data_IF_025967481262
#
_entry.id   IF_025967481262
#
_cell.length_a   1.000
_cell.length_b   1.000
_cell.length_c   1.000
_cell.angle_alpha   90.00
_cell.angle_beta   90.00
_cell.angle_gamma   90.00
#
_symmetry.space_group_name_H-M   'P 1'
#
loop_
_entity.id
_entity.type
_entity.pdbx_description
1 polymer ?
#
# COMPACT_ATOMS: atom_id res chain seq x y z
N UNK A 1 16.99 -19.21 -4.15
CA UNK A 1 16.60 -17.50 -4.43
C UNK A 1 17.72 -17.16 -5.50
N UNK A 2 17.72 -16.15 -6.28
CA UNK A 2 18.49 -15.90 -7.59
C UNK A 2 19.03 -14.36 -6.81
N UNK A 3 19.74 -14.14 -6.67
CA UNK A 3 20.16 -12.64 -6.03
C UNK A 3 19.45 -11.10 -6.21
N UNK A 4 19.12 -11.34 -8.12
CA UNK A 4 17.84 -10.42 -8.53
C UNK A 4 16.87 -10.44 -7.75
N UNK A 5 16.17 -11.32 -7.21
CA UNK A 5 15.01 -11.39 -6.81
C UNK A 5 15.21 -10.29 -4.90
N UNK A 6 16.08 -10.04 -4.97
CA UNK A 6 16.53 -9.56 -3.07
C UNK A 6 16.88 -7.87 -3.91
N UNK A 7 17.71 -7.80 -4.63
CA UNK A 7 17.46 -6.11 -5.93
C UNK A 7 16.25 -5.80 -5.39
N UNK A 8 14.92 -6.65 -6.30
CA UNK A 8 13.86 -6.08 -6.45
C UNK A 8 13.22 -5.96 -5.28
N UNK A 9 13.50 -6.47 -3.88
CA UNK A 9 13.00 -6.21 -2.62
C UNK A 9 13.68 -5.26 -2.17
N UNK A 10 14.53 -4.67 -2.22
CA UNK A 10 15.94 -3.31 -2.03
C UNK A 10 14.98 -2.56 -3.14
N UNK A 11 15.17 -2.43 -3.80
CA UNK A 11 14.34 -1.56 -4.61
C UNK A 11 12.16 -1.08 -4.04
N UNK A 12 12.36 -2.37 -3.66
CA UNK A 12 10.88 -1.58 -2.79
C UNK A 12 11.20 -1.34 -1.32
N UNK A 13 11.92 -1.28 -0.86
CA UNK A 13 12.22 -0.81 0.19
C UNK A 13 12.76 0.77 0.02
N UNK A 14 13.19 0.90 -1.02
CA UNK A 14 13.91 2.61 -1.33
C UNK A 14 12.53 3.09 -1.78
N UNK A 15 11.37 2.57 -2.37
CA UNK A 15 10.23 3.28 -3.04
C UNK A 15 8.66 3.20 -1.90
N UNK A 16 8.96 2.01 -0.83
CA UNK A 16 7.99 2.36 0.38
C UNK A 16 8.82 3.49 1.63
N UNK A 17 9.85 3.52 1.90
CA UNK A 17 10.60 3.89 2.51
C UNK A 17 10.22 6.01 1.90
N UNK A 18 10.00 5.79 0.84
CA UNK A 18 9.95 7.47 0.37
C UNK A 18 8.14 7.44 0.03
N UNK A 19 7.42 6.58 0.56
CA UNK A 19 5.81 6.31 0.09
C UNK A 19 5.60 7.04 1.92
N UNK A 20 5.88 6.63 2.98
CA UNK A 20 5.82 6.82 4.24
C UNK A 20 6.95 7.97 5.09
N UNK A 21 8.37 7.96 4.43
CA UNK A 21 8.96 8.94 5.40
C UNK A 21 8.59 9.98 5.54
N UNK A 22 7.59 10.86 5.10
CA UNK A 22 7.38 12.38 5.07
C UNK A 22 5.99 12.27 6.54
N UNK A 23 5.68 11.50 6.88
CA UNK A 23 4.90 11.57 7.98
C UNK A 23 5.68 11.68 8.87
N UNK A 24 6.99 11.15 8.89
CA UNK A 24 7.63 12.26 10.22
C UNK A 24 8.66 13.26 9.65
N UNK A 25 8.55 13.85 8.81
CA UNK A 25 9.04 15.61 7.99
C UNK A 25 8.04 16.37 7.94
N UNK A 26 6.62 16.37 8.21
CA UNK A 26 5.99 17.20 7.80
C UNK A 26 6.40 18.21 8.31
N UNK A 27 6.58 18.57 9.75
CA UNK A 27 7.32 20.03 10.34
C UNK A 27 8.28 20.68 9.95
N UNK A 28 9.28 19.81 9.95
CA UNK A 28 10.94 20.60 9.34
C UNK A 28 10.16 21.22 7.89
N UNK A 29 9.75 20.54 6.86
CA UNK A 29 9.16 20.87 5.47
C UNK A 29 8.17 21.92 5.70
N UNK A 30 7.28 21.61 6.19
CA UNK A 30 6.13 22.61 5.99
C UNK A 30 7.26 24.56 6.65
N UNK A 31 8.14 24.40 7.73
CA UNK A 31 8.61 25.43 8.25
C UNK A 31 10.01 25.77 6.84
N UNK A 32 10.79 24.97 6.44
CA UNK A 32 11.24 25.56 5.08
C UNK A 32 11.03 26.00 4.18
N UNK A 33 10.05 25.49 3.36
CA UNK A 33 8.77 25.75 2.33
C UNK A 33 8.07 26.51 2.87
N UNK A 34 7.59 27.61 4.53
CA UNK A 34 7.27 28.52 4.21
C UNK A 34 4.94 28.19 3.99
N UNK A 35 5.17 27.07 3.89
CA UNK A 35 4.09 26.53 4.28
C UNK A 35 3.30 26.03 5.63
N UNK A 36 2.08 25.39 5.58
CA UNK A 36 1.14 25.38 7.00
C UNK A 36 1.18 23.72 6.67
N UNK A 37 1.16 22.97 7.91
CA UNK A 37 1.64 21.38 8.10
C UNK A 37 0.44 20.75 7.05
N UNK A 38 -0.77 20.80 7.40
CA UNK A 38 -2.05 20.44 6.25
C UNK A 38 -1.47 20.53 4.65
N UNK A 39 -0.89 21.75 4.45
CA UNK A 39 0.04 21.91 2.69
C UNK A 39 0.75 20.86 2.65
N UNK A 40 1.67 20.85 3.39
CA UNK A 40 2.82 19.56 3.62
C UNK A 40 2.26 18.31 3.74
N UNK A 41 1.00 17.94 4.82
CA UNK A 41 0.34 16.57 4.05
C UNK A 41 -0.28 16.47 2.86
N UNK A 42 -0.48 17.60 1.96
CA UNK A 42 -1.01 17.18 0.60
C UNK A 42 0.42 16.45 -0.20
N UNK A 43 1.77 16.40 0.34
CA UNK A 43 2.93 15.73 -0.34
C UNK A 43 2.35 14.46 -0.47
N UNK A 44 1.48 13.41 0.81
CA UNK A 44 1.40 12.28 0.72
C UNK A 44 0.25 12.04 -0.02
N UNK A 45 -0.72 13.19 -0.21
CA UNK A 45 -1.79 12.53 -0.48
C UNK A 45 -1.34 12.45 -2.63
N UNK A 46 -0.29 13.64 -2.68
CA UNK A 46 -0.50 13.70 -4.12
C UNK A 46 0.59 12.64 -4.54
N UNK A 47 1.03 11.69 -3.37
CA UNK A 47 1.87 10.49 -3.80
C UNK A 47 1.10 9.21 -3.85
N UNK A 48 -0.01 9.56 -3.07
CA UNK A 48 -0.75 8.53 -3.27
C UNK A 48 -2.13 8.24 -4.18
N UNK A 49 -2.48 9.53 -4.74
CA UNK A 49 -3.14 9.93 -6.16
C UNK A 49 -2.17 9.11 -7.26
N UNK A 50 -0.99 9.89 -7.19
CA UNK A 50 -0.20 9.04 -8.30
C UNK A 50 -0.26 7.86 -8.29
N UNK A 51 -0.03 7.46 -7.17
CA UNK A 51 -0.40 5.63 -7.16
C UNK A 51 -1.32 5.47 -7.14
N UNK A 52 -2.70 5.66 -7.20
CA UNK A 52 -4.21 5.65 -7.63
C UNK A 52 -4.24 5.48 -9.39
N UNK A 53 -3.94 6.56 -9.86
CA UNK A 53 -3.75 7.00 -11.15
C UNK A 53 -3.01 5.45 -12.42
N UNK A 54 -1.65 5.89 -11.19
CA UNK A 54 -0.12 5.24 -12.00
C UNK A 54 -0.19 3.76 -12.38
N UNK A 55 -0.83 3.40 -11.37
CA UNK A 55 -1.03 1.12 -11.19
C UNK A 55 -1.68 1.12 -12.47
N UNK A 56 -3.21 1.33 -12.59
CA UNK A 56 -3.53 0.98 -13.83
C UNK A 56 -3.28 1.30 -15.37
N UNK A 57 -2.35 2.56 -15.30
CA UNK A 57 -2.24 3.39 -16.28
C UNK A 57 -0.68 2.72 -16.91
N UNK A 58 0.01 2.52 -16.11
CA UNK A 58 1.56 1.89 -16.39
C UNK A 58 1.31 0.10 -16.37
N UNK A 59 0.77 -0.61 -15.49
CA UNK A 59 -0.24 -1.29 -15.82
C UNK A 59 0.06 -1.87 -17.38
N UNK A 60 -1.09 -0.97 -18.20
CA UNK A 60 -1.36 -1.32 -19.21
C UNK A 60 -0.18 -0.94 -20.41
N UNK A 61 -0.07 0.60 -20.08
CA UNK A 61 1.45 0.82 -21.12
C UNK A 61 2.36 0.31 -20.97
N UNK A 62 2.96 -0.70 -19.99
CA UNK A 62 4.05 -1.53 -19.84
C UNK A 62 3.61 -2.66 -20.24
N UNK A 63 2.69 -3.23 -21.06
CA UNK A 63 2.66 -4.64 -21.55
C UNK A 63 3.21 -5.07 -22.32
N UNK A 64 4.03 -3.82 -23.55
CA UNK A 64 4.57 -4.13 -24.24
C UNK A 64 6.19 -3.86 -24.29
N UNK A 65 6.51 -3.63 -23.27
CA UNK A 65 7.79 -3.17 -23.13
C UNK A 65 8.94 -4.15 -22.78
N UNK A 66 9.84 -4.48 -22.86
CA UNK A 66 10.85 -5.12 -22.53
C UNK A 66 10.94 -5.20 -20.49
N UNK A 67 10.22 -5.99 -20.02
CA UNK A 67 11.01 -5.85 -18.22
C UNK A 67 11.62 -5.30 -17.73
N UNK A 68 13.03 -5.41 -18.36
CA UNK A 68 14.11 -5.36 -17.50
C UNK A 68 14.08 -3.55 -17.84
N UNK A 69 14.09 -3.43 -19.31
CA UNK A 69 14.04 -2.16 -19.42
C UNK A 69 13.35 -1.08 -18.74
N UNK A 70 12.16 -1.61 -18.79
CA UNK A 70 11.27 -0.73 -18.00
C UNK A 70 11.37 -0.57 -16.41
N UNK A 71 11.72 -1.74 -15.68
CA UNK A 71 12.09 -1.25 -14.54
C UNK A 71 13.54 -0.52 -14.70
N UNK A 72 14.14 -0.78 -14.92
CA UNK A 72 15.09 0.34 -15.07
C UNK A 72 14.96 1.67 -15.48
N UNK A 73 14.18 2.28 -16.53
CA UNK A 73 13.05 3.45 -16.72
C UNK A 73 12.31 3.72 -15.20
N UNK A 74 11.71 2.97 -15.03
CA UNK A 74 10.91 3.23 -13.99
C UNK A 74 11.98 3.41 -12.37
N UNK A 75 12.67 3.16 -12.28
CA UNK A 75 13.36 3.18 -11.19
C UNK A 75 14.69 4.23 -11.04
N UNK A 76 14.95 4.71 -12.29
CA UNK A 76 15.46 6.03 -12.90
C UNK A 76 14.51 6.87 -12.59
N UNK A 77 13.87 6.87 -13.27
CA UNK A 77 12.79 7.92 -13.24
C UNK A 77 11.97 8.60 -11.76
N UNK A 78 12.03 7.00 -10.72
CA UNK A 78 11.97 7.26 -9.31
C UNK A 78 12.81 8.08 -8.61
N UNK A 79 14.12 7.86 -8.59
CA UNK A 79 15.56 8.41 -8.46
C UNK A 79 15.69 9.50 -8.77
N UNK A 80 15.38 9.90 -9.88
CA UNK A 80 15.76 11.32 -10.39
C UNK A 80 14.36 12.33 -9.54
N UNK A 81 13.28 11.55 -9.50
CA UNK A 81 12.06 11.95 -8.76
C UNK A 81 12.87 12.43 -7.32
N UNK A 82 13.69 11.94 -6.52
CA UNK A 82 13.84 12.10 -5.28
C UNK A 82 14.99 12.95 -5.39
N UNK A 83 15.93 13.36 -6.51
CA UNK A 83 16.89 14.37 -6.58
C UNK A 83 16.04 15.62 -6.91
N UNK A 84 15.21 15.75 -7.67
CA UNK A 84 14.22 16.80 -7.38
C UNK A 84 13.60 17.28 -6.12
N UNK A 85 13.27 16.15 -5.21
CA UNK A 85 12.75 16.59 -4.43
C UNK A 85 13.67 17.33 -3.33
N UNK A 86 14.88 16.61 -3.24
CA UNK A 86 15.70 17.37 -2.53
C UNK A 86 16.26 18.34 -3.11
N UNK A 87 16.29 18.72 -3.65
CA UNK A 87 16.65 20.01 -4.79
C UNK A 87 15.72 21.02 -5.36
N UNK A 88 14.51 20.68 -4.99
CA UNK A 88 13.09 21.57 -4.81
C UNK A 88 13.89 22.73 -3.99
N UNK A 89 13.16 23.96 -4.95
CA UNK A 89 13.80 25.41 -3.68
C UNK A 89 12.29 25.65 -3.75
N UNK A 90 11.00 24.95 -4.28
CA UNK A 90 9.54 25.50 -3.59
C UNK A 90 9.02 24.06 -3.55
N UNK A 91 8.06 24.14 -2.98
CA UNK A 91 6.73 23.88 -2.42
C UNK A 91 6.10 22.82 -3.80
N UNK A 92 5.83 23.76 -5.23
CA UNK A 92 5.51 23.32 -6.26
C UNK A 92 5.92 22.86 -6.53
N UNK A 93 7.46 22.75 -6.61
CA UNK A 93 8.46 21.55 -7.32
C UNK A 93 8.86 20.36 -6.49
N UNK A 94 8.52 20.51 -5.34
CA UNK A 94 8.15 19.58 -4.57
C UNK A 94 7.10 18.61 -4.65
N UNK A 95 5.87 18.94 -4.63
CA UNK A 95 4.96 18.53 -4.77
C UNK A 95 4.67 17.03 -6.46
N UNK A 96 5.49 18.17 -7.62
CA UNK A 96 5.82 17.16 -8.93
C UNK A 96 6.48 16.61 -8.57
N UNK A 97 7.74 16.34 -8.05
CA UNK A 97 8.70 15.38 -7.92
C UNK A 97 7.87 14.23 -7.06
N UNK A 98 7.08 14.51 -6.18
CA UNK A 98 5.87 13.72 -5.79
C UNK A 98 5.59 12.83 -6.43
N UNK A 99 4.01 13.53 -6.93
CA UNK A 99 3.43 12.71 -8.35
C UNK A 99 4.51 12.20 -9.38
N UNK A 100 5.45 12.84 -10.38
CA UNK A 100 6.50 11.69 -10.64
C UNK A 100 7.25 10.35 -10.08
N UNK A 101 7.32 10.55 -8.70
CA UNK A 101 8.48 9.47 -7.96
C UNK A 101 6.68 8.59 -7.92
N UNK A 102 5.85 9.07 -7.45
CA UNK A 102 4.25 8.08 -7.39
C UNK A 102 4.04 7.63 -9.00
N UNK A 103 4.14 7.78 -9.85
CA UNK A 103 3.64 7.06 -11.39
C UNK A 103 5.28 6.01 -11.41
N UNK A 104 6.00 6.30 -10.99
CA UNK A 104 7.55 5.38 -11.29
C UNK A 104 7.16 4.24 -10.21
N UNK A 105 6.45 4.67 -8.88
CA UNK A 105 6.62 3.31 -7.83
C UNK A 105 5.35 2.58 -8.21
N UNK A 106 4.57 3.16 -8.57
CA UNK A 106 3.09 2.00 -9.03
C UNK A 106 3.51 1.35 -10.06
N UNK A 107 4.31 1.88 -11.24
CA UNK A 107 4.49 0.90 -12.30
C UNK A 107 5.88 -0.11 -12.09
N UNK A 108 6.72 0.18 -11.41
CA UNK A 108 7.83 -0.36 -10.76
C UNK A 108 7.39 -1.69 -10.02
N UNK A 109 5.91 -1.45 -8.58
CA UNK A 109 4.97 -2.80 -8.13
C UNK A 109 4.59 -3.94 -9.26
N UNK A 110 4.04 -3.31 -10.34
CA UNK A 110 3.17 -4.34 -11.46
C UNK A 110 4.38 -5.11 -12.09
N UNK A 111 5.44 -4.17 -12.56
CA UNK A 111 5.93 -5.07 -13.27
C UNK A 111 7.23 -5.97 -12.48
N UNK A 112 7.53 -5.25 -11.61
CA UNK A 112 8.70 -6.31 -10.26
C UNK A 112 8.05 -7.41 -9.58
N UNK A 113 6.53 -7.61 -9.76
CA UNK A 113 6.16 -8.64 -9.21
C UNK A 113 6.41 -9.94 -10.04
N UNK A 114 5.88 -9.36 -11.24
CA UNK A 114 5.82 -9.90 -12.48
C UNK A 114 7.28 -10.63 -13.24
N UNK A 115 8.74 -9.70 -13.12
CA UNK A 115 9.73 -10.07 -13.08
C UNK A 115 10.36 -11.33 -11.74
N UNK A 116 9.70 -10.85 -10.37
CA UNK A 116 9.94 -11.84 -9.13
C UNK A 116 9.87 -13.23 -9.79
N UNK A 117 8.41 -13.06 -9.92
CA UNK A 117 7.58 -14.52 -10.19
C UNK A 117 8.08 -15.47 -11.70
N UNK A 118 8.74 -14.58 -12.61
CA UNK A 118 8.94 -15.40 -14.16
C UNK A 118 10.65 -15.51 -13.44
N UNK A 119 11.53 -15.12 -12.49
CA UNK A 119 12.89 -15.46 -12.51
C UNK A 119 12.74 -16.92 -11.34
N UNK A 120 12.08 -17.34 -10.61
CA UNK A 120 12.26 -18.37 -10.39
C UNK A 120 10.81 -19.49 -10.32
N UNK A 121 11.13 -21.23 -10.21
CA UNK A 121 10.22 -22.45 -10.13
C UNK A 121 8.62 -21.86 -9.64
N UNK A 122 7.81 -22.65 -10.32
CA UNK A 122 6.61 -22.64 -9.29
C UNK A 122 6.65 -22.60 -7.80
N UNK A 123 6.98 -23.56 -7.03
CA UNK A 123 7.53 -23.25 -5.59
C UNK A 123 8.07 -22.40 -5.15
N UNK A 124 8.89 -21.56 -5.71
CA UNK A 124 9.43 -20.63 -5.06
C UNK A 124 8.98 -19.06 -5.39
N UNK A 125 7.53 -19.26 -6.01
CA UNK A 125 6.90 -17.81 -6.50
C UNK A 125 6.30 -17.08 -5.05
N UNK A 126 5.65 -18.31 -4.16
CA UNK A 126 5.42 -17.16 -3.03
C UNK A 126 6.81 -16.57 -2.19
N UNK A 127 7.30 -17.16 -2.18
CA UNK A 127 8.92 -16.73 -1.74
C UNK A 127 9.53 -15.70 -2.15
N UNK A 128 9.29 -15.64 -3.73
CA UNK A 128 9.88 -13.79 -4.31
C UNK A 128 8.87 -13.48 -4.17
N UNK A 129 8.08 -13.33 -3.97
CA UNK A 129 6.80 -11.97 -2.88
C UNK A 129 6.61 -11.94 -2.06
N UNK A 130 7.49 -12.77 -0.98
CA UNK A 130 7.57 -12.46 0.12
C UNK A 130 8.80 -11.87 0.52
N UNK A 131 9.70 -11.83 -0.69
CA UNK A 131 10.92 -10.62 -0.48
C UNK A 131 10.90 -9.50 -0.98
N UNK A 132 9.87 -9.10 -1.67
CA UNK A 132 8.89 -8.18 -2.14
C UNK A 132 8.89 -7.24 -1.42
N UNK A 133 7.82 -7.69 -0.25
CA UNK A 133 6.88 -7.62 0.52
C UNK A 133 7.92 -7.05 1.89
N UNK A 134 8.76 -7.93 2.03
CA UNK A 134 9.63 -8.04 3.00
C UNK A 134 10.68 -6.66 2.76
N UNK A 135 10.68 -6.00 1.65
CA UNK A 135 11.31 -4.98 1.33
C UNK A 135 10.12 -3.65 2.05
N UNK A 136 8.90 -3.48 1.76
CA UNK A 136 8.17 -2.56 2.19
C UNK A 136 8.17 -2.81 3.54
N UNK A 137 7.94 -3.98 4.33
CA UNK A 137 8.15 -4.14 6.11
C UNK A 137 9.10 -4.22 6.37
N UNK A 138 10.10 -3.69 5.85
CA UNK A 138 11.56 -3.00 6.41
C UNK A 138 11.69 -2.01 5.79
N UNK A 139 11.02 -1.14 5.11
CA UNK A 139 11.39 -0.29 4.87
C UNK A 139 10.17 0.91 6.11
N UNK A 140 8.91 0.29 6.57
CA UNK A 140 8.25 0.74 7.29
C UNK A 140 8.62 0.44 8.69
N UNK A 141 9.60 -0.37 8.90
CA UNK A 141 10.18 -0.82 10.39
C UNK A 141 11.46 0.20 10.50
N UNK A 142 12.47 0.56 9.67
CA UNK A 142 13.88 1.12 9.24
C UNK A 142 13.68 1.83 8.39
N UNK A 143 13.26 2.13 7.00
CA UNK A 143 13.47 3.46 6.65
C UNK A 143 12.82 4.58 7.02
N UNK A 144 11.54 4.29 7.32
CA UNK A 144 10.47 5.33 7.83
C UNK A 144 11.05 6.35 9.32
N UNK A 145 11.87 5.73 10.24
CA UNK A 145 12.14 5.71 11.24
C UNK A 145 13.86 6.52 10.84
N UNK A 146 14.43 5.80 10.27
CA UNK A 146 15.80 6.29 9.46
C UNK A 146 15.38 7.77 8.51
N UNK A 147 14.24 8.00 7.55
CA UNK A 147 13.98 9.19 7.47
C UNK A 147 14.07 10.04 8.11
N UNK A 148 13.01 9.80 9.33
CA UNK A 148 12.52 11.17 9.96
C UNK A 148 14.03 11.31 10.88
N UNK A 149 14.98 10.38 11.17
CA UNK A 149 16.44 10.99 12.09
C UNK A 149 17.46 11.45 11.15
N UNK A 150 17.43 11.13 10.36
CA UNK A 150 18.16 12.11 9.18
C UNK A 150 17.23 13.61 8.88
N UNK A 151 16.02 13.56 8.96
CA UNK A 151 15.46 15.06 8.47
C UNK A 151 15.57 15.52 9.65
N UNK A 152 16.16 15.27 11.11
CA UNK A 152 15.56 15.62 12.40
C UNK A 152 17.22 16.37 12.41
N UNK A 153 18.56 15.67 12.11
CA UNK A 153 19.47 15.91 12.49
C UNK A 153 20.64 16.51 11.31
N UNK A 154 19.96 16.41 10.00
CA UNK A 154 20.84 16.94 8.74
C UNK A 154 20.11 17.46 7.82
N UNK A 155 18.75 17.66 8.02
CA UNK A 155 17.55 18.80 7.24
C UNK A 155 16.89 17.55 6.83
N UNK A 156 15.34 18.06 6.31
CA UNK A 156 14.69 16.72 5.58
C UNK A 156 14.86 16.65 4.26
N UNK A 157 15.74 16.72 3.66
CA UNK A 157 16.57 16.85 2.15
C UNK A 157 17.46 15.61 2.43
N UNK A 158 17.99 15.31 3.35
CA UNK A 158 18.82 14.39 3.57
C UNK A 158 18.19 13.28 3.37
N UNK A 159 17.13 13.15 3.64
CA UNK A 159 16.10 11.93 3.67
C UNK A 159 15.69 11.49 2.09
N UNK A 160 15.31 12.63 1.51
CA UNK A 160 15.19 12.44 -0.04
C UNK A 160 16.31 12.22 -0.86
N UNK A 161 17.63 12.26 -0.73
CA UNK A 161 19.27 12.13 -0.99
C UNK A 161 19.53 10.87 -0.37
N UNK A 162 19.05 10.22 0.79
CA UNK A 162 19.13 8.63 1.18
C UNK A 162 18.85 8.03 0.49
N UNK A 163 17.05 8.00 -0.13
CA UNK A 163 16.20 7.17 -0.67
C UNK A 163 16.84 7.19 -2.39
N UNK A 164 17.09 8.44 -2.48
CA UNK A 164 17.76 8.69 -4.04
C UNK A 164 19.17 7.70 -4.45
N UNK A 165 20.03 7.34 -3.66
CA UNK A 165 21.03 6.70 -3.08
C UNK A 165 20.68 5.43 -3.31
N UNK A 166 19.90 4.55 -2.29
CA UNK A 166 19.23 3.95 -2.10
C UNK A 166 18.59 2.92 -3.69
N UNK A 167 17.94 3.85 -4.44
CA UNK A 167 17.58 3.45 -5.61
C UNK A 167 18.35 3.79 -6.55
N UNK A 168 19.72 4.57 -6.67
CA UNK A 168 21.15 3.93 -7.24
C UNK A 168 21.62 2.84 -7.21
N UNK A 169 21.12 2.16 -5.83
CA UNK A 169 22.09 0.74 -6.09
C UNK A 169 21.50 -0.10 -6.15
N UNK A 170 19.32 0.50 -6.52
CA UNK A 170 18.92 -0.84 -7.08
C UNK A 170 18.85 -0.65 -8.52
N UNK A 171 19.31 0.22 -8.77
CA UNK A 171 19.26 0.50 -10.42
C UNK A 171 20.69 0.07 -10.98
N UNK A 172 22.11 -0.22 -10.46
CA UNK A 172 23.15 -0.55 -10.50
C UNK A 172 22.82 -2.58 -10.45
N UNK A 173 22.05 -2.63 -9.59
CA UNK A 173 21.39 -4.04 -9.35
C UNK A 173 20.98 -4.97 -10.20
N UNK A 174 19.44 -3.72 -10.93
CA UNK A 174 19.10 -4.31 -11.97
C UNK A 174 19.60 -5.07 -12.93
N UNK A 175 20.31 -3.20 -13.32
CA UNK A 175 21.32 -3.27 -14.58
C UNK A 175 22.22 -4.40 -14.89
N UNK A 176 22.56 -5.20 -13.02
CA UNK A 176 23.82 -6.27 -13.59
C UNK A 176 23.22 -7.74 -13.32
N UNK A 177 22.34 -7.66 -13.17
CA UNK A 177 22.21 -9.24 -11.78
C UNK A 177 20.32 -9.23 -12.77
N UNK A 178 19.24 -8.43 -13.48
CA UNK A 178 18.25 -8.95 -13.86
C UNK A 178 18.50 -9.56 -15.21
N UNK A 179 18.20 -10.85 -16.27
CA UNK A 179 18.62 -11.08 -16.81
C UNK A 179 17.11 -10.24 -17.87
N UNK A 180 17.61 -10.31 -19.18
CA UNK A 180 16.77 -9.97 -20.06
C UNK A 180 15.41 -10.83 -20.29
N UNK A 181 14.02 -10.74 -20.01
CA UNK A 181 13.03 -11.76 -19.67
C UNK A 181 12.35 -11.54 -20.99
N UNK A 182 12.26 -12.27 -21.64
CA UNK A 182 11.01 -12.54 -22.82
C UNK A 182 9.77 -11.96 -23.03
N UNK A 183 9.55 -11.55 -23.10
CA UNK A 183 7.91 -11.29 -23.31
C UNK A 183 6.68 -12.16 -23.23
N UNK A 184 5.94 -12.66 -22.19
CA UNK A 184 4.69 -13.14 -22.23
C UNK A 184 4.35 -13.62 -23.53
N UNK A 185 3.93 -14.91 -24.28
CA UNK A 185 3.45 -15.10 -25.58
C UNK A 185 1.68 -14.93 -25.37
N UNK A 186 1.43 -15.12 -24.29
CA UNK A 186 -0.24 -14.88 -23.91
C UNK A 186 -0.43 -13.25 -23.24
N UNK A 187 -1.39 -12.75 -23.94
CA UNK A 187 -1.73 -11.38 -23.38
C UNK A 187 -2.76 -11.42 -22.37
N UNK A 188 -2.94 -10.53 -21.09
CA UNK A 188 -4.02 -10.94 -19.92
C UNK A 188 -5.32 -10.20 -21.19
N UNK A 189 -6.27 -10.98 -20.88
CA UNK A 189 -7.93 -9.84 -21.91
C UNK A 189 -8.10 -9.03 -20.81
N UNK A 190 -7.46 -7.71 -20.77
CA UNK A 190 -8.20 -6.87 -19.97
C UNK A 190 -9.37 -6.35 -19.94
N UNK A 191 -10.13 -6.41 -21.00
CA UNK A 191 -11.82 -6.46 -21.28
C UNK A 191 -12.49 -7.34 -20.46
N UNK A 192 -11.91 -8.71 -20.61
CA UNK A 192 -12.86 -9.52 -19.81
C UNK A 192 -12.74 -9.17 -18.30
N UNK A 193 -11.77 -8.59 -17.67
CA UNK A 193 -11.47 -8.95 -16.16
C UNK A 193 -12.15 -7.24 -15.45
N UNK A 194 -12.73 -6.44 -16.71
CA UNK A 194 -13.32 -5.31 -16.40
C UNK A 194 -14.69 -5.35 -15.89
N UNK A 195 -15.29 -7.06 -16.27
CA UNK A 195 -16.44 -7.32 -15.63
C UNK A 195 -16.63 -7.50 -14.21
N UNK A 196 -15.76 -7.10 -13.40
CA UNK A 196 -15.56 -7.11 -11.98
C UNK A 196 -16.13 -6.24 -11.16
N UNK A 197 -16.29 -4.80 -12.06
CA UNK A 197 -16.55 -4.05 -11.53
C UNK A 197 -18.34 -3.43 -11.71
N UNK A 198 -18.91 -5.10 -12.29
CA UNK A 198 -20.44 -4.38 -12.21
C UNK A 198 -20.45 -5.16 -10.91
N UNK A 199 -19.79 -6.11 -9.96
CA UNK A 199 -20.29 -6.77 -8.57
C UNK A 199 -20.11 -5.24 -7.63
N UNK A 200 -21.83 -5.38 -6.91
CA UNK A 200 -21.67 -4.19 -5.58
C UNK A 200 -20.31 -5.25 -4.63
N UNK A 201 -20.11 -6.49 -4.62
CA UNK A 201 -18.85 -6.85 -3.57
C UNK A 201 -17.59 -5.98 -3.95
N UNK A 202 -17.15 -5.89 -5.81
CA UNK A 202 -16.19 -5.57 -5.26
C UNK A 202 -16.23 -3.89 -4.78
N UNK A 203 -17.16 -3.23 -4.88
CA UNK A 203 -17.36 -2.03 -4.91
C UNK A 203 -17.16 -1.50 -3.29
N UNK A 204 -17.94 -2.31 -2.31
CA UNK A 204 -18.07 -2.49 -0.73
C UNK A 204 -16.54 -2.45 -0.41
N UNK A 205 -15.93 -3.61 -0.92
CA UNK A 205 -14.64 -3.99 -0.67
C UNK A 205 -13.27 -2.99 -1.18
N UNK A 206 -13.79 -2.14 -1.86
CA UNK A 206 -13.02 -1.01 -2.28
C UNK A 206 -13.27 0.04 -1.28
N UNK A 207 -14.41 0.57 -0.82
CA UNK A 207 -15.48 1.62 0.01
C UNK A 207 -14.62 1.11 1.17
N UNK A 208 -14.68 -0.06 1.97
CA UNK A 208 -13.94 -0.79 3.20
C UNK A 208 -12.71 -0.86 3.38
N UNK A 209 -11.79 -0.89 2.19
CA UNK A 209 -10.38 -0.59 2.41
C UNK A 209 -10.13 0.59 2.01
N UNK A 210 -10.37 1.75 1.43
CA UNK A 210 -10.26 3.06 1.55
C UNK A 210 -10.36 3.42 2.76
N UNK A 211 -11.84 3.59 3.40
CA UNK A 211 -12.07 3.90 4.50
C UNK A 211 -11.47 3.13 5.99
N UNK A 212 -10.95 2.33 5.72
CA UNK A 212 -10.19 1.44 6.91
C UNK A 212 -8.37 1.86 6.77
N UNK A 213 -7.50 2.20 5.66
CA UNK A 213 -6.59 2.82 5.33
C UNK A 213 -6.75 4.14 5.67
N UNK A 214 -7.32 4.60 5.19
CA UNK A 214 -7.67 6.46 5.49
C UNK A 214 -7.73 6.90 6.74
N UNK A 215 -8.79 5.84 7.02
CA UNK A 215 -8.75 6.47 9.10
C UNK A 215 -7.21 5.89 9.60
N UNK A 216 -6.93 5.33 9.19
CA UNK A 216 -5.54 4.97 10.32
C UNK A 216 -4.31 6.29 9.89
N UNK A 217 -4.42 6.37 8.09
CA UNK A 217 -3.44 7.15 7.58
C UNK A 217 -4.08 9.00 8.10
N UNK A 218 -4.90 8.93 8.23
CA UNK A 218 -5.71 10.34 8.44
C UNK A 218 -5.14 10.90 9.82
N UNK A 219 -4.69 9.83 11.03
CA UNK A 219 -3.78 10.20 12.01
C UNK A 219 -2.30 10.32 11.62
N UNK A 220 -1.87 8.86 11.00
CA UNK A 220 -0.17 8.41 11.08
C UNK A 220 0.21 9.73 10.54
N UNK A 221 -0.34 10.29 9.61
CA UNK A 221 0.44 11.37 8.54
C UNK A 221 0.57 12.82 9.38
N UNK A 222 0.07 13.05 10.33
CA UNK A 222 0.37 13.83 11.04
C UNK A 222 0.36 13.44 12.75
N UNK A 223 1.23 12.62 12.82
CA UNK A 223 1.48 12.15 14.20
C UNK A 223 2.95 12.55 14.61
N UNK A 224 3.57 12.88 13.81
CA UNK A 224 4.59 14.01 13.97
C UNK A 224 3.95 15.05 15.05
N UNK A 225 3.61 15.97 14.52
CA UNK A 225 2.99 17.17 14.95
C UNK A 225 2.57 16.76 16.02
N UNK A 226 1.43 15.78 16.37
CA UNK A 226 0.42 15.39 17.47
C UNK A 226 1.41 14.97 18.84
N UNK A 227 2.55 14.40 18.22
CA UNK A 227 3.66 13.89 19.59
C UNK A 227 3.86 14.76 19.64
N UNK A 228 4.70 16.10 18.89
CA UNK A 228 5.54 16.97 20.14
C UNK A 228 4.43 18.04 20.70
N UNK A 229 3.11 18.47 19.38
CA UNK A 229 2.93 19.87 20.01
C UNK A 229 1.70 19.53 20.58
N UNK A 230 0.76 17.79 20.99
CA UNK A 230 0.08 17.71 21.59
C UNK A 230 0.74 17.11 23.23
N UNK A 231 1.39 15.69 22.83
CA UNK A 231 1.67 14.94 23.82
C UNK A 231 2.93 15.71 24.51
N UNK A 232 3.52 16.69 23.72
CA UNK A 232 4.86 17.66 24.36
C UNK A 232 6.08 16.70 24.48
N UNK A 233 5.93 15.51 23.53
CA UNK A 233 7.69 14.96 23.36
C UNK A 233 8.52 15.72 22.79
N UNK A 234 9.84 15.20 22.85
CA UNK A 234 10.90 16.03 22.29
C UNK A 234 10.74 15.37 20.47
N UNK A 235 11.62 15.87 19.69
CA UNK A 235 11.49 15.78 18.42
C UNK A 235 12.30 14.45 17.74
N UNK A 236 13.06 14.32 19.15
CA UNK A 236 13.99 13.28 18.46
C UNK A 236 13.82 11.68 19.07
N UNK A 237 12.47 11.74 19.43
CA UNK A 237 11.90 10.57 20.06
C UNK A 237 10.65 10.49 18.46
N UNK A 238 10.35 11.17 17.63
CA UNK A 238 9.67 10.93 16.85
C UNK A 238 10.21 9.66 15.76
N UNK A 239 11.36 9.57 15.22
CA UNK A 239 12.10 8.36 14.64
C UNK A 239 11.67 7.08 15.49
N UNK A 240 11.89 6.85 16.56
CA UNK A 240 12.06 6.18 17.62
C UNK A 240 10.18 5.49 17.62
N UNK A 241 9.31 6.60 17.98
CA UNK A 241 8.07 6.08 17.64
C UNK A 241 7.51 5.27 16.34
N UNK A 242 7.86 6.06 15.32
CA UNK A 242 7.73 5.45 13.70
C UNK A 242 7.99 4.20 13.85
N UNK A 243 9.12 4.03 14.35
CA UNK A 243 9.85 2.63 14.47
C UNK A 243 9.19 1.90 15.08
N UNK A 244 8.25 1.81 16.24
CA UNK A 244 7.25 1.11 16.53
C UNK A 244 6.19 1.15 16.31
N UNK A 245 5.70 1.97 15.34
CA UNK A 245 4.15 1.61 14.33
C UNK A 245 5.21 0.77 13.25
N UNK A 246 5.84 1.02 12.57
CA UNK A 246 6.38 -0.05 11.87
C UNK A 246 7.02 -1.40 12.33
N UNK A 247 6.87 -1.82 13.48
CA UNK A 247 7.01 -3.06 14.34
C UNK A 247 5.78 -3.68 14.31
N UNK A 248 4.62 -2.50 14.79
CA UNK A 248 3.36 -3.00 15.15
C UNK A 248 2.73 -3.89 13.45
N UNK A 249 3.13 -2.65 12.16
CA UNK A 249 2.67 -3.06 11.28
C UNK A 249 3.27 -4.16 10.75
N UNK A 250 4.62 -5.13 10.93
CA UNK A 250 4.88 -6.41 10.76
C UNK A 250 4.52 -7.37 11.40
N UNK A 251 4.09 -6.42 12.75
CA UNK A 251 3.87 -7.91 13.36
C UNK A 251 2.26 -8.47 12.98
N UNK A 252 1.24 -7.21 12.65
CA UNK A 252 0.33 -7.28 12.29
C UNK A 252 -0.05 -7.89 11.19
N UNK A 253 1.14 -7.49 10.07
CA UNK A 253 0.75 -8.39 8.97
C UNK A 253 0.70 -9.82 9.31
N UNK A 254 2.07 -10.09 10.52
CA UNK A 254 2.29 -11.52 9.97
C UNK A 254 1.31 -12.24 10.76
N UNK A 255 0.80 -11.86 11.66
CA UNK A 255 -0.42 -12.69 12.12
C UNK A 255 -1.67 -12.25 11.42
N UNK A 256 -2.06 -11.44 11.01
CA UNK A 256 -3.24 -10.87 10.38
C UNK A 256 -3.13 -12.47 9.00
N UNK A 257 -2.14 -12.39 8.45
CA UNK A 257 -2.00 -13.38 7.48
C UNK A 257 -2.59 -14.39 7.86
N UNK A 258 -2.12 -15.29 8.73
CA UNK A 258 -2.11 -16.55 9.63
C UNK A 258 -3.73 -16.63 9.60
N UNK A 259 -4.25 -15.93 10.44
CA UNK A 259 -5.60 -15.81 10.91
C UNK A 259 -6.38 -15.45 9.53
N UNK A 260 -6.54 -14.87 8.83
CA UNK A 260 -7.21 -14.33 7.70
C UNK A 260 -7.68 -15.39 7.00
N UNK A 261 -6.42 -16.47 6.29
CA UNK A 261 -6.94 -17.73 6.00
C UNK A 261 -8.07 -18.61 6.36
N UNK A 262 -7.95 -18.69 7.89
CA UNK A 262 -9.00 -19.43 8.45
C UNK A 262 -10.20 -18.61 8.69
N UNK A 263 -10.05 -17.00 9.07
CA UNK A 263 -11.08 -16.34 9.87
C UNK A 263 -11.34 -14.83 8.73
N UNK A 264 -11.61 -15.18 7.83
CA UNK A 264 -11.48 -13.65 6.27
C UNK A 264 -11.92 -13.00 7.59
N UNK A 265 -13.77 -12.67 7.58
CA UNK A 265 -14.38 -11.63 8.08
C UNK A 265 -14.18 -11.46 9.73
N UNK A 266 -13.77 -12.37 10.33
CA UNK A 266 -13.31 -11.98 11.80
C UNK A 266 -12.59 -11.20 11.68
N UNK A 267 -11.38 -11.09 10.89
CA UNK A 267 -9.83 -10.38 10.98
C UNK A 267 -10.40 -9.38 10.25
N UNK A 268 -11.07 -8.85 9.36
CA UNK A 268 -11.53 -7.61 8.90
C UNK A 268 -12.84 -6.94 9.99
N UNK A 269 -13.52 -8.13 10.95
CA UNK A 269 -14.46 -6.87 11.64
C UNK A 269 -13.73 -6.51 12.92
N UNK A 270 -12.87 -7.51 13.53
CA UNK A 270 -11.88 -7.21 14.84
C UNK A 270 -10.65 -6.32 14.33
N UNK A 271 -10.48 -6.38 13.21
CA UNK A 271 -9.00 -5.62 12.87
C UNK A 271 -9.75 -4.14 12.55
N UNK A 272 -10.53 -3.75 12.04
CA UNK A 272 -11.15 -2.18 11.94
C UNK A 272 -11.40 -2.04 12.87
N UNK A 273 -12.56 -2.83 13.88
CA UNK A 273 -12.87 -2.58 15.46
C UNK A 273 -11.67 -1.62 16.14
N UNK A 274 -10.60 -2.36 16.56
CA UNK A 274 -9.18 -2.31 17.09
C UNK A 274 -8.75 -0.95 16.95
N UNK A 275 -8.91 -1.25 15.15
CA UNK A 275 -7.79 0.74 14.43
C UNK A 275 -9.23 1.56 15.04
N UNK A 276 -10.41 1.05 15.17
CA UNK A 276 -11.55 2.58 15.93
C UNK A 276 -11.29 2.41 17.41
N UNK A 277 -11.17 1.88 17.96
CA UNK A 277 -10.79 1.55 19.26
C UNK A 277 -9.42 2.53 19.74
N UNK A 278 -8.28 2.49 18.73
CA UNK A 278 -6.80 2.88 19.23
C UNK A 278 -6.72 4.06 18.78
N UNK A 279 -7.97 4.89 17.60
CA UNK A 279 -7.79 6.06 17.13
C UNK A 279 -8.45 7.22 18.41
N UNK A 280 -9.77 6.43 18.52
CA UNK A 280 -10.65 7.01 19.72
C UNK A 280 -9.69 7.45 20.86
N UNK A 281 -9.05 6.16 21.27
CA UNK A 281 -8.35 6.39 22.75
C UNK A 281 -7.36 7.00 22.41
N UNK A 282 -6.77 7.30 21.09
CA UNK A 282 -5.40 7.93 20.56
C UNK A 282 -5.78 9.69 20.50
N UNK A 283 -7.22 9.89 20.11
CA UNK A 283 -7.90 11.15 20.43
C UNK A 283 -8.19 11.71 21.83
N UNK A 284 -8.46 10.79 22.99
CA UNK A 284 -9.19 11.43 23.90
C UNK A 284 -7.49 11.52 24.68
N UNK A 285 -6.26 10.62 24.72
CA UNK A 285 -5.04 10.51 25.42
C UNK A 285 -4.08 10.90 24.85
N UNK A 286 -4.20 11.55 23.72
CA UNK A 286 -2.81 12.53 23.19
C UNK A 286 -2.18 13.07 23.70
N UNK A 287 -2.31 13.78 24.80
CA UNK A 287 -1.21 14.98 25.75
C UNK A 287 -0.91 13.55 26.89
N UNK A 288 -1.49 12.21 27.00
CA UNK A 288 -0.69 11.30 27.54
C UNK A 288 0.64 10.65 27.11
N UNK A 289 1.70 11.11 26.96
CA UNK A 289 2.99 10.42 26.16
C UNK A 289 3.05 9.05 26.17
N UNK A 290 2.45 8.25 27.21
CA UNK A 290 3.03 7.02 27.79
C UNK A 290 2.11 6.40 26.36
N UNK A 291 0.30 7.06 26.49
CA UNK A 291 -0.44 6.53 25.82
C UNK A 291 -0.09 6.82 23.98
N UNK A 292 0.18 7.87 24.03
CA UNK A 292 0.82 8.07 22.54
C UNK A 292 1.71 7.23 21.86
N UNK A 293 2.72 6.97 22.79
CA UNK A 293 3.72 5.74 22.23
C UNK A 293 3.07 4.32 22.15
N UNK A 294 2.00 3.90 23.29
CA UNK A 294 1.57 2.63 23.21
C UNK A 294 0.61 2.86 21.94
N UNK A 295 -0.45 3.53 21.80
CA UNK A 295 -1.30 3.60 20.73
C UNK A 295 -0.84 3.71 19.33
N UNK A 296 0.63 4.20 18.91
CA UNK A 296 0.88 4.64 18.17
C UNK A 296 1.69 3.06 17.67
N UNK A 297 2.20 2.16 17.98
CA UNK A 297 2.18 1.24 17.71
C UNK A 297 1.25 -0.36 17.55
N UNK A 298 0.10 -0.11 18.08
CA UNK A 298 -1.33 -0.58 18.53
C UNK A 298 -1.82 -0.08 16.83
N UNK A 299 -1.90 1.15 16.85
CA UNK A 299 -2.30 1.38 15.69
C UNK A 299 -1.21 0.76 14.19
N UNK A 300 -0.22 0.75 14.30
CA UNK A 300 0.65 0.08 13.53
C UNK A 300 -0.61 -1.35 13.03
N UNK A 301 0.07 -2.38 14.10
CA UNK A 301 -0.65 -3.25 14.55
C UNK A 301 -1.96 -3.44 13.94
N UNK A 302 -2.84 -2.98 14.57
CA UNK A 302 -4.30 -3.32 14.08
C UNK A 302 -4.48 -2.76 12.66
N UNK A 303 -3.88 -1.80 11.54
CA UNK A 303 -4.37 -1.57 10.21
C UNK A 303 -3.61 -2.31 9.34
N UNK A 304 -2.33 -2.92 9.96
CA UNK A 304 -1.59 -4.10 9.04
C UNK A 304 -2.20 -5.96 9.19
N UNK A 305 -2.72 -5.86 10.48
CA UNK A 305 -3.29 -7.38 10.89
C UNK A 305 -4.26 -7.09 9.91
N UNK A 306 -5.04 -6.61 9.62
CA UNK A 306 -6.09 -6.03 8.43
C UNK A 306 -6.23 -6.37 7.20
N UNK A 307 -4.44 -5.63 6.79
CA UNK A 307 -4.06 -5.71 5.90
C UNK A 307 -4.46 -7.10 4.86
N UNK A 308 -3.51 -7.93 5.26
CA UNK A 308 -3.98 -9.26 4.38
C UNK A 308 -5.32 -9.73 3.75
N UNK A 309 -6.53 -9.46 5.11
CA UNK A 309 -8.08 -10.01 4.76
C UNK A 309 -8.51 -8.63 3.88
N UNK A 310 -8.17 -7.78 3.88
CA UNK A 310 -8.25 -6.60 2.88
C UNK A 310 -7.95 -7.22 1.04
N UNK A 311 -7.02 -7.73 1.56
CA UNK A 311 -6.37 -8.17 0.00
C UNK A 311 -6.90 -9.56 -0.65
N UNK A 312 -7.19 -10.26 0.70
CA UNK A 312 -7.41 -11.69 0.34
C UNK A 312 -9.44 -11.87 -0.06
N UNK A 313 -9.83 -11.02 0.07
CA UNK A 313 -11.33 -10.81 0.43
C UNK A 313 -11.36 -9.78 -1.32
N UNK A 314 -10.27 -9.53 -1.67
CA UNK A 314 -10.54 -8.25 -3.18
C UNK A 314 -10.47 -9.84 -4.03
N UNK A 315 -9.43 -10.57 -4.21
CA UNK A 315 -8.94 -11.78 -4.71
C UNK A 315 -10.35 -13.01 -4.70
N UNK A 316 -10.77 -13.29 -3.71
CA UNK A 316 -12.22 -14.21 -3.32
C UNK A 316 -13.18 -13.10 -4.24
N UNK A 317 -13.52 -12.04 -4.40
CA UNK A 317 -14.55 -11.64 -5.14
C UNK A 317 -14.36 -11.73 -6.72
N UNK A 318 -12.45 -10.83 -7.01
CA UNK A 318 -13.18 -10.99 -8.34
C UNK A 318 -12.21 -12.56 -8.70
N UNK A 319 -11.99 -13.78 -8.12
CA UNK A 319 -11.84 -14.73 -8.97
C UNK A 319 -11.62 -15.04 -10.14
N UNK A 320 -11.74 -15.02 -11.85
CA UNK A 320 -11.26 -15.33 -12.57
C UNK A 320 -10.22 -13.97 -13.32
N UNK A 321 -10.48 -12.83 -12.54
CA UNK A 321 -9.64 -11.42 -12.56
C UNK A 321 -8.58 -11.24 -11.58
N UNK A 322 -7.05 -12.21 -11.67
CA UNK A 322 -6.67 -11.99 -10.66
C UNK A 322 -5.15 -10.54 -10.78
N UNK A 323 -5.18 -10.26 -11.85
CA UNK A 323 -4.50 -9.01 -12.43
C UNK A 323 -5.59 -7.80 -12.27
N UNK A 324 -6.45 -7.65 -12.20
CA UNK A 324 -7.40 -6.44 -11.41
C UNK A 324 -7.77 -6.40 -10.36
N UNK A 325 -7.70 -7.42 -9.99
CA UNK A 325 -7.94 -7.62 -8.29
C UNK A 325 -6.77 -7.13 -7.35
N UNK A 326 -5.38 -7.09 -7.84
CA UNK A 326 -4.30 -6.74 -7.46
C UNK A 326 -4.35 -5.15 -7.54
N UNK A 327 -4.15 -4.59 -8.82
CA UNK A 327 -4.38 -3.15 -9.36
C UNK A 327 -5.35 -2.64 -8.48
N UNK A 328 -6.97 -3.15 -8.31
CA UNK A 328 -7.84 -2.44 -7.92
C UNK A 328 -7.46 -2.50 -6.34
N UNK A 329 -7.08 -3.41 -5.55
CA UNK A 329 -6.72 -3.20 -4.22
C UNK A 329 -5.45 -2.46 -3.64
N UNK A 330 -4.33 -2.03 -4.26
CA UNK A 330 -3.60 -1.35 -4.68
C UNK A 330 -3.97 0.05 -4.98
N UNK A 331 -5.17 0.57 -5.56
CA UNK A 331 -5.87 1.91 -6.01
C UNK A 331 -6.73 1.99 -4.36
N UNK A 332 -7.42 0.70 -4.02
CA UNK A 332 -8.07 1.16 -2.99
C UNK A 332 -7.44 1.59 -1.48
N UNK A 333 -6.35 1.05 -1.58
CA UNK A 333 -5.55 1.45 -0.37
C UNK A 333 -5.02 2.79 -0.14
N UNK A 334 -4.42 3.36 -1.87
CA UNK A 334 -3.87 4.48 -2.06
C UNK A 334 -4.99 5.37 -2.66
N UNK A 335 -6.33 5.48 -2.49
CA UNK A 335 -7.13 6.34 -2.57
C UNK A 335 -7.61 6.31 -0.32
N UNK A 336 -7.35 5.52 -0.03
CA UNK A 336 -7.24 5.34 1.44
C UNK A 336 -6.23 6.74 1.62
N UNK A 337 -5.04 6.60 1.16
CA UNK A 337 -3.83 7.26 1.41
C UNK A 337 -3.89 8.89 1.04
N UNK A 338 -4.97 9.29 -0.13
CA UNK A 338 -5.14 10.04 -0.51
C UNK A 338 -5.95 10.55 0.38
N UNK A 339 -7.16 10.13 0.83
CA UNK A 339 -8.30 10.84 1.45
C UNK A 339 -7.88 11.04 2.90
N UNK A 340 -7.45 10.46 3.44
CA UNK A 340 -7.04 10.45 4.67
C UNK A 340 -6.28 11.56 5.49
N UNK A 341 -5.38 11.96 4.34
CA UNK A 341 -4.25 13.27 5.26
C UNK A 341 -4.61 14.26 4.64
N UNK A 342 -5.82 14.24 3.74
CA UNK A 342 -6.47 15.35 3.11
C UNK A 342 -7.48 15.58 3.96
N UNK A 343 -8.34 14.99 4.32
CA UNK A 343 -9.56 14.86 5.84
C UNK A 343 -8.50 15.44 6.69
N UNK A 344 -7.79 14.78 7.57
CA UNK A 344 -6.76 15.53 8.25
C UNK A 344 -6.31 16.81 8.30
N UNK A 345 -5.77 17.16 7.48
CA UNK A 345 -5.45 18.47 6.84
C UNK A 345 -6.59 19.39 7.35
N UNK A 346 -7.66 18.78 6.21
CA UNK A 346 -9.16 20.15 6.33
C UNK A 346 -9.47 20.08 8.10
N UNK A 347 -9.46 18.80 8.96
CA UNK A 347 -9.64 19.27 10.46
C UNK A 347 -8.76 20.02 10.91
N UNK A 348 -7.88 20.04 11.35
CA UNK A 348 -6.28 21.09 11.43
C UNK A 348 -6.86 22.13 10.69
N UNK A 349 -6.84 22.57 9.59
CA UNK A 349 -7.22 23.74 8.88
C UNK A 349 -8.59 24.31 9.32
N UNK A 350 -9.44 23.62 9.68
CA UNK A 350 -10.77 24.34 10.58
C UNK A 350 -10.42 24.58 12.33
N UNK A 351 -9.17 25.03 12.47
CA UNK A 351 -8.64 24.76 13.82
C UNK A 351 -8.94 23.98 15.27
N UNK A 352 -9.24 22.55 14.65
CA UNK A 352 -9.89 21.67 15.27
C UNK A 352 -8.59 20.74 16.34
N UNK A 353 -7.38 21.34 15.90
CA UNK A 353 -6.04 20.77 16.30
C UNK A 353 -5.71 19.39 15.87
N UNK A 354 -4.98 18.98 15.93
CA UNK A 354 -4.21 17.41 15.40
C UNK A 354 -4.83 16.34 15.98
N UNK A 355 -5.23 16.43 17.51
CA UNK A 355 -5.99 15.12 18.14
C UNK A 355 -7.08 15.24 16.95
N UNK A 356 -8.22 15.87 16.74
CA UNK A 356 -9.42 15.54 15.31
C UNK A 356 -8.93 15.09 14.16
N UNK A 357 -7.17 14.63 13.96
CA UNK A 357 -7.23 13.60 12.85
C UNK A 357 -7.50 12.18 13.59
N UNK A 358 -7.25 11.66 14.80
CA UNK A 358 -7.47 10.85 15.07
C UNK A 358 -9.11 10.26 15.64
N UNK A 359 -10.15 11.63 15.35
CA UNK A 359 -11.50 11.32 15.33
C UNK A 359 -12.03 11.42 14.12
N UNK A 360 -11.46 12.21 13.39
CA UNK A 360 -12.08 12.09 11.75
C UNK A 360 -11.25 10.55 11.45
N UNK A 361 -10.09 10.17 11.49
CA UNK A 361 -9.66 8.76 11.66
C UNK A 361 -10.85 7.43 12.14
N UNK A 362 -11.24 7.69 13.01
CA UNK A 362 -12.21 7.08 13.63
C UNK A 362 -14.18 6.94 12.93
N UNK A 363 -13.85 7.79 12.49
CA UNK A 363 -15.24 8.14 11.66
C UNK A 363 -15.21 7.39 10.45
N UNK A 364 -14.19 7.18 9.96
CA UNK A 364 -13.91 6.66 8.78
C UNK A 364 -13.75 5.05 8.84
N UNK A 365 -13.25 4.89 10.06
CA UNK A 365 -13.16 3.35 10.04
C UNK A 365 -14.56 2.88 10.70
N UNK A 366 -15.04 3.79 11.34
CA UNK A 366 -16.54 3.37 11.56
C UNK A 366 -17.26 3.07 10.67
N UNK A 367 -17.27 3.84 9.64
CA UNK A 367 -17.73 3.98 8.15
C UNK A 367 -17.52 2.08 7.77
N UNK A 368 -16.23 2.64 7.62
CA UNK A 368 -15.30 0.76 7.23
C UNK A 368 -16.45 -0.46 7.87
N UNK A 369 -16.26 -0.56 8.93
CA UNK A 369 -16.86 -1.34 9.74
C UNK A 369 -18.26 -1.72 9.31
N UNK A 370 -19.39 -0.46 8.58
CA UNK A 370 -20.41 -0.29 8.38
C UNK A 370 -21.05 -1.34 7.16
N UNK A 371 -19.98 -0.65 6.14
CA UNK A 371 -19.62 -1.25 5.12
C UNK A 371 -18.94 -3.07 5.12
N UNK A 372 -18.20 -3.38 5.75
CA UNK A 372 -18.06 -4.62 6.50
C UNK A 372 -18.64 -5.50 6.76
N UNK A 373 -19.88 -5.14 7.73
CA UNK A 373 -21.22 -5.74 7.87
C UNK A 373 -21.89 -5.53 6.65
N UNK A 374 -22.32 -4.91 5.87
CA UNK A 374 -23.49 -5.11 4.55
C UNK A 374 -22.46 -5.83 4.06
N UNK A 375 -21.02 -6.09 3.66
CA UNK A 375 -20.50 -7.08 2.78
C UNK A 375 -20.71 -8.40 3.18
N UNK A 376 -21.06 -8.43 4.34
CA UNK A 376 -21.17 -9.85 5.29
C UNK A 376 -22.46 -10.19 5.17
N UNK A 377 -23.33 -9.51 5.04
CA UNK A 377 -24.96 -9.67 5.00
C UNK A 377 -24.87 -9.71 3.68
N UNK A 378 -25.22 -9.32 2.33
CA UNK A 378 -24.71 -9.84 1.24
C UNK A 378 -24.39 -11.19 0.76
N UNK A 379 -22.84 -11.58 1.51
CA UNK A 379 -21.92 -12.45 1.16
C UNK A 379 -23.13 -14.20 1.36
N UNK A 380 -23.61 -13.75 2.83
CA UNK A 380 -24.82 -14.65 3.41
C UNK A 380 -26.50 -15.02 2.68
N UNK A 381 -26.69 -13.56 2.19
CA UNK A 381 -27.80 -14.10 1.33
C UNK A 381 -27.41 -14.99 -0.10
N UNK A 382 -26.21 -14.53 -1.15
CA UNK A 382 -25.97 -15.19 -1.87
C UNK A 382 -25.66 -16.45 -1.57
N UNK A 383 -25.37 -16.96 -0.79
CA UNK A 383 -25.45 -18.42 0.28
C UNK A 383 -26.58 -19.00 0.09
N UNK A 384 -27.81 -18.15 0.92
CA UNK A 384 -28.57 -18.62 0.84
C UNK A 384 -29.69 -19.11 0.13
N UNK A 385 -29.37 -17.97 -1.35
CA UNK A 385 -30.11 -18.44 -2.50
C UNK A 385 -29.86 -19.52 -3.77
N UNK A 386 -28.97 -20.14 -3.39
CA UNK A 386 -28.41 -21.06 -3.74
C UNK A 386 -27.59 -20.97 -4.70
N UNK A 387 -26.87 -19.43 -4.68
CA UNK A 387 -25.85 -18.76 -5.83
C UNK A 387 -24.31 -19.54 -4.93
N UNK A 388 -23.89 -20.62 -5.49
CA UNK A 388 -22.86 -21.09 -5.33
C UNK A 388 -21.75 -20.51 -5.61
N UNK A 389 -20.35 -19.87 -5.09
CA UNK A 389 -19.42 -19.47 -5.55
C UNK A 389 -18.89 -19.96 -6.88
N UNK A 390 -19.72 -20.63 -7.37
CA UNK A 390 -19.72 -21.26 -8.95
C UNK A 390 -19.99 -20.73 -9.93
N UNK A 391 -20.21 -19.36 -10.20
CA UNK A 391 -19.73 -18.59 -11.44
C UNK A 391 -18.21 -18.90 -12.03
N UNK A 392 -17.12 -18.58 -11.13
CA UNK A 392 -15.66 -19.31 -11.55
C UNK A 392 -16.05 -20.57 -12.66
N UNK A 393 -16.41 -21.24 -11.67
CA UNK A 393 -16.42 -22.75 -12.47
C UNK A 393 -17.10 -23.02 -13.41
N UNK A 394 -18.05 -22.30 -14.26
CA UNK A 394 -19.20 -22.73 -15.03
C UNK A 394 -18.68 -22.42 -16.56
N UNK A 395 -17.61 -21.52 -16.27
CA UNK A 395 -16.84 -20.56 -17.83
C UNK A 395 -15.48 -21.51 -18.02
N UNK A 396 -14.94 -22.28 -17.03
CA UNK A 396 -14.19 -23.43 -17.46
C UNK A 396 -14.73 -24.61 -17.82
N UNK A 397 -15.65 -24.93 -17.55
CA UNK A 397 -16.38 -26.03 -17.95
C UNK A 397 -17.30 -26.11 -19.36
N UNK A 398 -17.15 -24.62 -19.35
CA UNK A 398 -18.06 -24.49 -20.88
C UNK A 398 -17.22 -24.24 -21.86
N UNK A 399 -15.75 -24.10 -21.76
CA UNK A 399 -14.53 -23.73 -22.59
C UNK A 399 -13.69 -25.50 -23.04
N UNK A 400 -14.30 -26.45 -22.14
CA UNK A 400 -13.69 -27.50 -21.72
C UNK A 400 -14.35 -28.78 -22.88
N UNK A 401 -15.58 -28.31 -23.29
CA UNK A 401 -16.48 -29.25 -23.44
C UNK A 401 -16.70 -29.54 -25.57
N UNK A 402 -15.27 -29.87 -25.75
CA UNK A 402 -15.12 -30.06 -27.15
C UNK A 402 -13.97 -31.19 -27.90
N UNK A 403 -14.00 -32.01 -26.73
CA UNK A 403 -13.04 -32.84 -26.99
C UNK A 403 -13.52 -34.68 -26.93
N UNK A 404 -14.19 -35.08 -28.09
CA UNK A 404 -14.99 -35.94 -28.71
C UNK A 404 -13.37 -37.09 -28.48
N UNK A 405 -13.83 -38.42 -27.11
CA UNK A 405 -13.27 -38.90 -27.39
C UNK A 405 -13.53 -40.30 -28.21
N UNK A 406 -12.97 -40.69 -29.46
CA UNK A 406 -13.27 -41.47 -30.31
C UNK A 406 -12.30 -42.97 -29.49
N UNK A 407 -13.62 -43.51 -29.13
CA UNK A 407 -13.10 -45.34 -28.69
C UNK A 407 -12.17 -45.89 -30.02
N UNK A 408 -11.15 -46.52 -29.20
CA UNK A 408 -10.06 -47.31 -30.48
C UNK A 408 -11.69 -49.19 -30.58
N UNK A 409 -11.84 -49.14 -31.89
CA UNK A 409 -12.71 -50.26 -31.98
C UNK A 409 -11.35 -51.71 -31.48
N UNK A 410 -12.62 -52.30 -30.29
CA UNK A 410 -11.70 -53.87 -30.45
C UNK A 410 -12.11 -54.76 -32.05
N UNK A 411 -11.18 -54.86 -32.41
CA UNK A 411 -11.42 -56.20 -33.55
C UNK A 411 -10.47 -57.33 -33.03
N UNK A 412 -11.49 -58.16 -33.46
CA UNK A 412 -11.72 -60.14 -33.00
C UNK A 412 -10.04 -60.22 -33.81
#
# INVERSE_FOLDING_TARGET
MPVAVYVLGLSVFALGTSEFMLSGLLPPIARDMGVTIPQAGLLISAFAIGMVVGAPLLAVATLRLPRRTTLVSLISLFGLGQVAGALAPSYELLFASRVVSALACAGFWAVGAAVAIAMVDKDQRARAMAVMIGGLSIANVLGVPAGAFLGEHLGWRSAFWSVGAASAVALVGILTLIPKIPLPAERPRIKSELRIYRDRQVWLSIGMTALAAGGVFCAFSYLSPLLTDVAGLDSGWVPWILGLFGMGALIGTTIGGRVADAHLFGVLIWGITASTVFLTALALLASAQVAAIALSFLLGFSAFFTAPALNARMFNIAGAAPTLAGATTTAAFNLGNTGGPWLGGTVIDAGMGFSATAWAGAAMTITAIGLAVAALRLDRRDRRDGGTPARASRVVASAGGGVTQSQPARTH
#
